data_IF_181662145365
#
_entry.id   IF_181662145365
#
_cell.length_a   1.000
_cell.length_b   1.000
_cell.length_c   1.000
_cell.angle_alpha   90.00
_cell.angle_beta   90.00
_cell.angle_gamma   90.00
#
_symmetry.space_group_name_H-M   'P 1'
#
loop_
_entity.id
_entity.type
_entity.pdbx_description
1 polymer ?
#
# COMPACT_ATOMS: atom_id res chain seq x y z
N UNK A 1 -0.80 -12.82 18.97
CA UNK A 1 -0.82 -11.75 17.76
C UNK A 1 -1.64 -12.78 16.70
N UNK A 2 -2.94 -12.32 16.30
CA UNK A 2 -3.59 -12.79 15.14
C UNK A 2 -2.77 -12.52 13.98
N UNK A 3 -2.50 -13.85 12.94
CA UNK A 3 -2.16 -13.36 11.72
C UNK A 3 -3.49 -13.11 11.05
N UNK A 4 -3.76 -11.54 11.02
CA UNK A 4 -4.51 -10.90 10.25
C UNK A 4 -4.47 -11.46 8.66
N UNK A 5 -4.38 -12.20 8.24
CA UNK A 5 -4.21 -12.31 6.57
C UNK A 5 -5.10 -11.92 5.99
N UNK A 6 -4.18 -10.35 5.62
CA UNK A 6 -4.78 -9.65 4.74
C UNK A 6 -5.63 -9.90 3.70
N UNK A 7 -7.01 -9.70 3.16
CA UNK A 7 -7.29 -10.75 2.15
C UNK A 7 -6.44 -10.07 0.90
N UNK A 8 -6.41 -10.79 -0.39
CA UNK A 8 -5.50 -10.53 -1.28
C UNK A 8 -6.33 -8.98 -2.04
N UNK A 9 -7.65 -8.90 -1.63
CA UNK A 9 -8.25 -7.58 -2.87
C UNK A 9 -7.69 -6.07 -1.54
N UNK A 10 -7.56 -6.18 -0.33
CA UNK A 10 -6.78 -5.33 0.39
C UNK A 10 -5.30 -5.02 -0.01
N UNK A 11 -4.53 -5.95 -0.58
CA UNK A 11 -3.33 -5.64 -0.57
C UNK A 11 -3.45 -5.07 -2.14
N UNK A 12 -4.40 -5.27 -2.65
CA UNK A 12 -4.24 -4.81 -4.14
C UNK A 12 -4.96 -3.68 -4.43
N UNK A 13 -5.73 -3.38 -3.46
CA UNK A 13 -6.56 -2.01 -3.07
C UNK A 13 -5.15 -1.27 -2.84
N UNK A 14 -5.03 -1.03 -1.81
CA UNK A 14 -3.34 -0.82 -1.37
C UNK A 14 -2.44 -0.25 -2.20
N UNK A 15 -1.85 -1.50 -3.19
CA UNK A 15 -0.98 -1.25 -4.33
C UNK A 15 -1.68 -0.06 -5.67
N UNK A 16 -2.74 -0.36 -5.53
CA UNK A 16 -3.68 0.51 -6.62
C UNK A 16 -3.91 2.17 -5.93
N UNK A 17 -3.79 1.98 -4.88
CA UNK A 17 -3.45 3.83 -4.51
C UNK A 17 -2.28 4.28 -4.53
N UNK A 18 -1.36 3.76 -4.32
CA UNK A 18 0.49 3.60 -4.79
C UNK A 18 0.24 4.02 -5.89
N UNK A 19 -0.16 3.23 -6.81
CA UNK A 19 -0.06 3.44 -8.09
C UNK A 19 -0.74 4.70 -8.56
N UNK A 20 -1.84 5.53 -8.26
CA UNK A 20 -2.84 6.93 -8.22
C UNK A 20 -1.29 8.12 -7.94
N UNK A 21 -1.01 7.90 -6.52
CA UNK A 21 -0.51 8.86 -6.14
C UNK A 21 1.04 8.86 -6.87
N UNK A 22 1.79 8.18 -7.57
CA UNK A 22 2.84 7.69 -8.42
C UNK A 22 2.45 8.51 -9.52
N UNK A 23 0.94 8.36 -10.29
CA UNK A 23 0.52 8.83 -11.44
C UNK A 23 0.50 10.28 -11.07
N UNK A 24 0.18 10.94 -10.13
CA UNK A 24 0.37 12.11 -9.96
C UNK A 24 1.56 13.06 -9.68
N UNK A 25 2.37 12.24 -9.12
CA UNK A 25 3.69 12.96 -9.64
C UNK A 25 4.53 12.47 -8.12
N UNK A 26 4.26 11.49 -7.32
CA UNK A 26 4.30 11.77 -5.59
C UNK A 26 5.48 10.83 -6.15
N UNK A 27 6.80 10.77 -4.64
CA UNK A 27 7.34 9.99 -4.70
C UNK A 27 7.15 8.51 -4.62
N UNK A 28 7.46 7.30 -4.81
CA UNK A 28 7.55 5.93 -4.06
C UNK A 28 7.17 5.93 -2.73
N UNK A 29 8.73 6.25 -1.93
CA UNK A 29 8.22 6.11 -0.51
C UNK A 29 7.96 7.21 0.16
N UNK A 30 7.09 8.43 -0.47
CA UNK A 30 6.21 9.18 0.00
C UNK A 30 4.96 8.74 0.07
N UNK A 31 4.40 8.22 -1.34
CA UNK A 31 2.91 7.04 -1.10
C UNK A 31 3.21 6.17 -0.73
N UNK A 32 4.70 4.83 -0.64
CA UNK A 32 4.20 4.13 0.45
C UNK A 32 3.57 4.53 1.93
N UNK A 33 4.58 5.64 2.47
CA UNK A 33 4.41 5.81 3.84
C UNK A 33 3.02 6.60 4.26
N UNK A 34 2.20 7.38 3.12
CA UNK A 34 1.18 7.62 3.20
C UNK A 34 -0.35 6.69 3.13
N UNK A 35 0.26 5.29 2.16
CA UNK A 35 -0.88 4.42 2.76
C UNK A 35 -0.66 3.42 3.71
N UNK A 36 0.38 3.29 4.41
CA UNK A 36 0.73 2.86 5.35
C UNK A 36 1.19 1.21 5.04
N UNK A 37 1.53 0.63 3.74
CA UNK A 37 2.38 -0.25 3.33
C UNK A 37 2.84 -1.13 4.43
N UNK A 38 3.10 -0.82 5.81
CA UNK A 38 4.19 -1.84 6.36
C UNK A 38 4.62 -2.87 6.17
N UNK A 39 5.91 -3.15 5.50
CA UNK A 39 6.60 -4.42 5.06
C UNK A 39 5.71 -5.20 6.13
N UNK A 40 5.05 -6.38 4.80
CA UNK A 40 4.60 -7.88 5.09
C UNK A 40 5.60 -8.74 5.45
N UNK A 41 6.08 -9.24 6.68
CA UNK A 41 7.03 -10.20 6.74
C UNK A 41 6.00 -11.55 7.01
#
# INVERSE_FOLDING_TARGET
>A
MANKRHKPDEIVTKLRQVEVLRGQGMAMADAVRQIGVSELT
#
